data_IF_013005431682
#
_entry.id   IF_013005431682
#
_cell.length_a   1.000
_cell.length_b   1.000
_cell.length_c   1.000
_cell.angle_alpha   90.00
_cell.angle_beta   90.00
_cell.angle_gamma   90.00
#
_symmetry.space_group_name_H-M   'P 1'
#
loop_
_entity.id
_entity.type
_entity.pdbx_description
1 polymer ?
#
# COMPACT_ATOMS: atom_id res chain seq x y z
N UNK A 1 3.42 -2.52 14.41
CA UNK A 1 4.41 -2.64 13.44
C UNK A 1 5.47 -2.73 13.46
N UNK A 2 6.33 -3.67 12.60
CA UNK A 2 7.54 -3.76 12.61
C UNK A 2 7.90 -3.44 10.82
N UNK A 3 9.21 -3.22 10.71
CA UNK A 3 9.56 -2.51 9.70
C UNK A 3 11.09 -2.95 9.69
N UNK A 4 11.55 -3.63 7.85
CA UNK A 4 12.46 -3.71 7.73
C UNK A 4 12.80 -2.92 6.32
N UNK A 5 14.15 -2.67 6.23
CA UNK A 5 14.41 -1.85 4.73
C UNK A 5 15.87 -2.69 4.61
N UNK A 6 16.00 -2.86 3.27
CA UNK A 6 16.98 -3.19 2.56
C UNK A 6 16.94 -2.67 1.64
N UNK A 7 17.83 -3.17 0.20
CA UNK A 7 17.95 -2.53 -0.79
C UNK A 7 16.92 -2.40 -2.48
N UNK A 8 16.08 -3.57 -1.49
CA UNK A 8 14.29 -3.80 -2.20
C UNK A 8 13.35 -3.30 -1.49
N UNK A 9 13.50 -2.00 -0.74
CA UNK A 9 12.58 -1.28 -0.49
C UNK A 9 12.26 -1.69 1.21
N UNK A 10 11.13 -0.71 1.87
CA UNK A 10 10.62 -0.97 3.18
C UNK A 10 9.97 -2.21 3.32
N UNK A 11 9.67 -3.35 4.23
CA UNK A 11 9.09 -4.28 4.22
C UNK A 11 8.34 -4.16 5.45
N UNK A 12 7.38 -3.71 5.72
CA UNK A 12 6.19 -4.04 6.91
C UNK A 12 5.14 -5.18 7.07
N UNK A 13 5.23 -5.61 8.17
CA UNK A 13 4.27 -6.25 9.00
C UNK A 13 4.20 -6.23 10.63
N UNK A 14 3.01 -6.36 10.15
CA UNK A 14 1.88 -6.25 11.19
C UNK A 14 1.47 -7.08 12.51
N UNK A 15 1.67 -7.07 13.71
CA UNK A 15 1.11 -8.56 14.54
C UNK A 15 0.02 -7.74 15.40
N UNK A 16 -0.42 -9.85 16.20
CA UNK A 16 -1.24 -9.65 16.86
C UNK A 16 -0.76 -10.93 17.58
N UNK A 17 -0.49 -10.54 19.03
CA UNK A 17 -0.11 -12.28 19.99
C UNK A 17 1.16 -12.79 19.08
N UNK A 18 1.94 -11.67 18.49
CA UNK A 18 3.40 -12.51 18.66
C UNK A 18 3.08 -13.11 17.30
N UNK A 19 2.19 -12.61 16.42
CA UNK A 19 2.12 -13.57 15.21
C UNK A 19 1.90 -12.51 13.85
N UNK A 20 2.48 -13.03 12.82
CA UNK A 20 2.29 -11.83 11.49
C UNK A 20 0.77 -11.81 11.39
N UNK A 21 -0.22 -10.94 10.82
CA UNK A 21 -1.42 -10.78 10.50
C UNK A 21 -1.72 -10.12 9.02
N UNK A 22 -0.51 -9.42 8.79
CA UNK A 22 -0.59 -8.66 7.56
C UNK A 22 1.03 -7.95 6.88
N UNK A 23 0.93 -8.05 5.96
CA UNK A 23 2.30 -7.73 5.31
C UNK A 23 2.13 -6.65 4.00
N UNK A 24 3.11 -5.95 3.85
CA UNK A 24 3.19 -5.06 2.70
C UNK A 24 4.12 -4.80 2.43
N UNK A 25 4.88 -4.15 1.35
CA UNK A 25 6.50 -3.78 0.61
C UNK A 25 6.42 -2.31 0.19
N UNK A 26 7.10 -1.19 0.08
CA UNK A 26 6.99 -0.03 -0.22
C UNK A 26 8.27 0.17 -0.88
N UNK A 27 7.91 0.59 -2.38
CA UNK A 27 9.48 0.82 -3.00
C UNK A 27 9.09 2.49 -3.84
N UNK A 28 10.76 2.87 -3.04
CA UNK A 28 10.57 4.26 -3.43
C UNK A 28 11.06 4.45 -5.20
N UNK A 29 10.69 5.34 -5.50
CA UNK A 29 11.72 6.23 -7.46
C UNK A 29 11.08 7.42 -7.48
N UNK A 30 12.36 8.13 -6.76
CA UNK A 30 12.38 9.53 -6.88
C UNK A 30 11.25 10.23 -5.69
N UNK A 31 10.13 10.45 -6.02
CA UNK A 31 9.21 10.69 -4.99
C UNK A 31 7.80 10.47 -5.80
N UNK A 32 7.95 9.01 -6.37
CA UNK A 32 6.91 7.99 -6.77
C UNK A 32 6.96 7.05 -5.77
N UNK A 33 6.13 6.13 -5.44
CA UNK A 33 6.23 5.16 -4.61
C UNK A 33 5.18 4.53 -4.71
N UNK A 34 5.34 3.00 -4.71
CA UNK A 34 4.49 1.65 -4.95
C UNK A 34 4.93 0.97 -3.94
N UNK A 35 3.28 0.29 -3.40
CA UNK A 35 3.55 -0.81 -2.51
C UNK A 35 3.01 -1.89 -3.07
N UNK A 36 3.52 -2.73 -2.62
CA UNK A 36 3.68 -4.64 -3.51
C UNK A 36 3.01 -5.13 -2.08
N UNK A 37 2.42 -7.02 -2.32
CA UNK A 37 3.37 -7.94 -1.50
C UNK A 37 1.95 -7.13 -0.36
N UNK A 38 0.83 -6.50 -0.33
CA UNK A 38 -0.22 -6.48 0.63
C UNK A 38 -1.51 -7.24 0.89
N UNK A 39 -1.32 -8.00 2.11
CA UNK A 39 -1.93 -9.34 2.13
C UNK A 39 -2.46 -9.11 3.80
N UNK A 40 -3.82 -9.62 4.08
CA UNK A 40 -3.70 -9.86 5.16
C UNK A 40 -4.12 -11.35 5.34
N UNK A 41 -3.58 -11.49 7.02
CA UNK A 41 -4.21 -12.90 7.08
C UNK A 41 -5.57 -13.33 7.25
N UNK A 42 -5.74 -14.38 6.32
CA UNK A 42 -7.39 -14.72 6.37
C UNK A 42 -8.49 -14.63 7.59
N UNK A 43 -8.04 -14.78 8.51
CA UNK A 43 -8.78 -14.74 10.10
C UNK A 43 -9.18 -13.25 10.61
N UNK A 44 -8.38 -12.41 9.96
CA UNK A 44 -8.48 -10.82 10.00
C UNK A 44 -8.80 -9.90 9.41
N UNK A 45 -8.72 -10.60 8.10
CA UNK A 45 -9.84 -9.66 7.38
C UNK A 45 -11.41 -9.33 7.45
N UNK A 46 -11.84 -8.23 6.78
CA UNK A 46 -12.76 -7.40 7.78
C UNK A 46 -12.64 -7.05 8.93
N UNK A 47 -11.83 -6.53 9.58
CA UNK A 47 -11.59 -6.12 10.88
C UNK A 47 -10.92 -4.94 11.29
N UNK A 48 -10.77 -4.36 9.86
CA UNK A 48 -9.67 -2.99 9.80
C UNK A 48 -8.50 -3.15 9.76
N UNK A 49 -7.76 -3.96 9.61
CA UNK A 49 -5.99 -4.30 9.97
C UNK A 49 -5.96 -3.86 8.40
N UNK A 50 -6.47 -4.20 7.48
CA UNK A 50 -5.66 -3.91 5.87
C UNK A 50 -5.72 -2.43 5.97
N UNK A 51 -7.16 -1.60 6.47
CA UNK A 51 -6.96 -0.34 6.83
C UNK A 51 -5.47 0.08 7.57
N UNK A 52 -5.58 -0.51 8.37
CA UNK A 52 -4.69 0.31 9.45
C UNK A 52 -2.97 0.48 8.75
N UNK A 53 -2.50 -1.09 8.07
CA UNK A 53 -1.62 -0.85 7.51
C UNK A 53 -1.48 -0.14 6.16
N UNK A 54 -2.60 0.19 5.50
CA UNK A 54 -2.11 0.84 4.46
C UNK A 54 -2.11 2.42 4.80
N UNK A 55 -3.14 2.61 6.03
CA UNK A 55 -2.91 3.93 6.57
C UNK A 55 -1.12 4.42 7.01
N UNK A 56 -0.74 3.33 7.56
CA UNK A 56 0.60 3.68 8.49
C UNK A 56 1.86 3.51 6.91
N UNK A 57 1.85 2.93 5.71
CA UNK A 57 2.77 3.16 4.73
C UNK A 57 2.15 4.39 3.95
N UNK A 58 1.26 4.85 3.35
CA UNK A 58 0.72 6.18 3.52
C UNK A 58 1.26 6.87 4.11
N UNK A 59 1.07 6.91 5.70
CA UNK A 59 2.06 8.19 6.33
C UNK A 59 4.01 7.64 5.75
N UNK A 60 4.12 7.11 5.83
CA UNK A 60 5.72 6.62 5.50
C UNK A 60 5.82 7.03 4.47
N UNK A 61 5.27 6.91 3.82
CA UNK A 61 5.68 7.46 2.45
C UNK A 61 5.16 8.74 2.22
N UNK A 62 4.74 9.32 2.73
CA UNK A 62 4.45 11.57 2.98
C UNK A 62 5.68 11.45 3.79
N UNK A 63 5.62 11.08 5.21
CA UNK A 63 7.10 10.90 5.35
C UNK A 63 8.73 11.20 5.02
N UNK A 64 8.43 10.52 3.69
CA UNK A 64 9.52 10.20 3.07
C UNK A 64 9.87 11.18 1.88
N UNK A 65 9.04 11.72 1.80
CA UNK A 65 8.69 13.25 0.55
C UNK A 65 8.04 12.31 -1.06
N UNK A 66 7.23 11.25 -0.48
CA UNK A 66 6.28 10.74 -1.70
C UNK A 66 5.42 11.62 -2.10
N UNK A 67 5.08 11.92 -3.46
CA UNK A 67 4.03 12.61 -3.87
C UNK A 67 3.20 12.21 -4.51
N UNK A 68 3.70 10.73 -5.00
CA UNK A 68 2.59 9.50 -5.56
C UNK A 68 2.47 8.36 -4.61
N UNK A 69 1.13 7.78 -4.24
CA UNK A 69 1.50 6.50 -3.96
C UNK A 69 0.82 5.56 -5.15
N UNK A 70 0.87 4.64 -5.57
CA UNK A 70 0.11 3.33 -6.52
C UNK A 70 0.75 1.94 -6.05
N UNK A 71 -0.29 1.24 -6.30
CA UNK A 71 -0.12 0.03 -6.80
C UNK A 71 -0.79 -0.86 -7.87
N UNK A 72 -0.65 -1.98 -8.24
CA UNK A 72 -1.37 -2.61 -8.98
C UNK A 72 -2.64 -3.29 -7.92
N UNK A 73 -3.84 -2.97 -8.37
CA UNK A 73 -4.87 -3.44 -7.88
C UNK A 73 -5.60 -4.49 -8.81
N UNK A 74 -5.79 -5.95 -8.00
CA UNK A 74 -7.19 -6.39 -8.92
C UNK A 74 -8.34 -6.28 -8.55
N UNK A 75 -8.83 -6.43 -9.86
CA UNK A 75 -10.31 -5.56 -9.95
C UNK A 75 -11.59 -6.42 -8.89
N UNK A 76 -10.99 -7.25 -8.12
CA UNK A 76 -11.74 -7.58 -6.95
C UNK A 76 -11.60 -6.72 -5.91
N UNK A 77 -10.50 -5.89 -5.46
CA UNK A 77 -9.64 -5.35 -4.39
C UNK A 77 -10.23 -3.94 -4.32
N UNK A 78 -10.68 -3.82 -5.85
CA UNK A 78 -10.58 -2.30 -6.33
C UNK A 78 -11.53 -0.98 -5.15
N UNK A 79 -12.49 -1.52 -5.00
CA UNK A 79 -13.53 -1.27 -4.02
C UNK A 79 -12.61 -0.82 -2.60
N UNK A 80 -12.16 -1.63 -2.20
CA UNK A 80 -11.23 -1.53 -0.98
C UNK A 80 -10.26 -0.14 -0.83
N UNK A 81 -9.46 -0.14 -2.32
CA UNK A 81 -8.31 1.05 -2.65
C UNK A 81 -9.54 2.56 -2.41
N UNK A 82 -10.30 2.51 -3.54
CA UNK A 82 -11.28 3.34 -3.37
C UNK A 82 -11.74 4.07 -1.60
N UNK A 83 -12.09 3.79 -1.16
CA UNK A 83 -12.33 3.81 0.18
C UNK A 83 -11.24 4.18 1.10
N UNK A 84 -9.89 3.89 -0.14
CA UNK A 84 -9.07 4.64 1.13
C UNK A 84 -8.63 6.08 0.58
N UNK A 85 -9.16 6.12 -0.37
CA UNK A 85 -8.58 7.87 -1.41
C UNK A 85 -8.25 7.40 -2.73
N UNK A 86 -7.91 5.99 -2.91
CA UNK A 86 -6.85 5.68 -4.34
C UNK A 86 -7.78 5.95 -5.75
N UNK A 87 -7.86 6.29 -6.63
CA UNK A 87 -8.60 7.06 -8.01
C UNK A 87 -8.05 6.02 -8.92
N UNK A 88 -8.93 5.76 -10.15
CA UNK A 88 -8.55 4.88 -11.04
C UNK A 88 -7.55 5.73 -12.06
N UNK A 89 -6.61 5.17 -12.58
CA UNK A 89 -5.90 5.50 -13.77
C UNK A 89 -6.37 5.21 -14.90
N UNK A 90 -7.28 4.61 -15.31
CA UNK A 90 -7.41 3.27 -16.32
C UNK A 90 -6.69 2.35 -17.02
N UNK A 91 -5.46 2.32 -16.18
CA UNK A 91 -4.24 1.33 -16.82
C UNK A 91 -4.78 0.41 -16.15
N UNK A 92 -4.97 -0.90 -17.45
CA UNK A 92 -5.59 -1.50 -17.03
C UNK A 92 -4.48 -2.96 -17.67
N UNK A 93 -4.20 -4.34 -16.62
CA UNK A 93 -3.54 -5.46 -17.53
C UNK A 93 -3.94 -6.99 -16.88
N UNK A 94 -3.55 -7.95 -17.29
CA UNK A 94 -3.79 -9.44 -17.29
C UNK A 94 -2.67 -9.64 -16.58
N UNK A 95 -2.39 -11.00 -15.32
CA UNK A 95 -0.89 -11.13 -15.14
C UNK A 95 -1.57 -12.62 -14.49
N UNK A 96 -0.95 -13.88 -14.50
CA UNK A 96 -1.71 -15.15 -14.18
C UNK A 96 -2.59 -15.42 -13.77
N UNK A 97 -3.43 -14.96 -15.29
CA UNK A 97 -4.73 -14.73 -15.21
C UNK A 97 -5.92 -14.05 -14.20
N UNK A 98 -5.14 -13.09 -13.64
CA UNK A 98 -5.95 -12.45 -13.26
C UNK A 98 -5.82 -10.61 -14.03
N UNK A 99 -7.18 -10.00 -13.69
CA UNK A 99 -7.74 -8.79 -14.41
C UNK A 99 -6.87 -7.72 -12.88
N UNK A 100 -6.00 -6.34 -13.49
CA UNK A 100 -5.19 -5.96 -12.80
C UNK A 100 -5.88 -4.38 -12.94
N UNK A 101 -6.01 -3.22 -12.49
CA UNK A 101 -6.16 -1.90 -12.65
C UNK A 101 -4.95 -1.12 -11.84
N UNK A 102 -4.17 -0.38 -12.50
CA UNK A 102 -2.88 0.34 -11.77
C UNK A 102 -3.59 1.56 -10.92
N UNK A 103 -4.27 1.85 -9.47
CA UNK A 103 -4.32 2.80 -8.84
C UNK A 103 -3.38 4.10 -8.44
N UNK A 104 -4.14 5.20 -8.09
CA UNK A 104 -2.59 5.81 -7.37
C UNK A 104 -3.93 6.64 -6.17
N UNK A 105 -3.08 7.39 -5.59
CA UNK A 105 -3.09 8.61 -4.79
C UNK A 105 -2.06 10.01 -4.52
N UNK A 106 -2.49 10.73 -4.95
CA UNK A 106 -1.67 11.65 -4.74
C UNK A 106 -1.64 12.39 -3.13
N UNK A 107 -0.10 12.26 -2.60
CA UNK A 107 0.26 12.67 -1.56
C UNK A 107 0.98 14.18 -1.47
N UNK A 108 0.65 15.14 -0.14
CA UNK A 108 1.61 16.11 -0.48
C UNK A 108 2.54 15.58 1.10
N UNK A 109 3.74 15.60 0.20
CA UNK A 109 5.10 15.95 1.11
C UNK A 109 4.60 16.39 3.16
N UNK A 110 5.27 16.04 3.51
CA UNK A 110 4.83 16.97 5.02
C UNK A 110 6.01 18.10 5.04
N UNK A 111 6.96 17.56 3.86
CA UNK A 111 8.02 19.34 4.03
C UNK A 111 7.56 20.09 3.60
N UNK A 112 5.97 19.91 2.71
CA UNK A 112 5.62 20.86 1.56
C UNK A 112 4.23 21.84 2.59
N UNK A 113 3.94 21.16 3.50
CA UNK A 113 3.02 21.66 4.83
C UNK A 113 3.74 23.20 5.24
N UNK A 114 4.62 23.82 5.24
CA UNK A 114 5.38 24.33 6.26
C UNK A 114 4.88 25.91 5.85
#
# INVERSE_FOLDING_TARGET
MEMEEDNNGLHFAAFKDDAIVAVVSLFAKGDDYQFRKFAVDENHQGKGVGKQILDHITDSAQTNGAKRLWCNARLSAIGFYLKAGFVHTGQFFTRHGFDYEILEKGLTPLSALQ
#
